data_IF_593831299303
#
_entry.id   IF_593831299303
#
_cell.length_a   1.000
_cell.length_b   1.000
_cell.length_c   1.000
_cell.angle_alpha   90.00
_cell.angle_beta   90.00
_cell.angle_gamma   90.00
#
_symmetry.space_group_name_H-M   'P 1'
#
loop_
_entity.id
_entity.type
_entity.pdbx_description
1 polymer ?
#
# COMPACT_ATOMS: atom_id res chain seq x y z
N UNK A 1 32.13 -0.95 -23.92
CA UNK A 1 31.96 0.36 -24.48
C UNK A 1 30.19 1.22 -25.78
N UNK A 2 29.93 1.43 -24.24
CA UNK A 2 28.54 2.32 -25.03
C UNK A 2 28.19 3.52 -24.37
N UNK A 3 28.11 4.53 -24.75
CA UNK A 3 28.44 5.61 -25.17
C UNK A 3 27.12 6.71 -24.30
N UNK A 4 27.36 7.24 -23.24
CA UNK A 4 26.88 8.57 -22.12
C UNK A 4 25.82 9.11 -23.33
N UNK A 5 24.95 9.59 -23.10
CA UNK A 5 23.76 9.74 -23.38
C UNK A 5 23.26 11.13 -22.40
N UNK A 6 23.76 11.90 -23.26
CA UNK A 6 23.58 13.92 -22.40
C UNK A 6 22.33 14.18 -21.94
N UNK A 7 22.24 14.20 -20.51
CA UNK A 7 20.99 15.27 -20.11
C UNK A 7 20.97 16.62 -20.63
N UNK A 8 20.15 17.00 -21.06
CA UNK A 8 19.48 18.69 -21.76
C UNK A 8 19.15 18.99 -20.41
N UNK A 9 19.82 20.84 -20.03
CA UNK A 9 19.75 21.50 -19.29
C UNK A 9 18.75 22.26 -19.41
N UNK A 10 18.07 22.27 -18.74
CA UNK A 10 16.92 23.44 -18.58
C UNK A 10 17.51 24.52 -18.25
N UNK A 11 17.62 25.77 -19.62
CA UNK A 11 18.17 26.85 -19.07
C UNK A 11 16.53 27.64 -18.80
N UNK A 12 16.63 28.23 -17.43
CA UNK A 12 15.92 28.88 -16.63
C UNK A 12 15.62 30.57 -17.41
N UNK A 13 14.88 30.88 -18.23
CA UNK A 13 14.74 32.14 -18.38
C UNK A 13 14.53 33.13 -17.40
N UNK A 14 15.48 33.90 -16.56
CA UNK A 14 15.06 34.95 -16.13
C UNK A 14 14.88 36.04 -16.97
N UNK A 15 13.79 37.20 -16.78
CA UNK A 15 13.28 38.41 -17.34
C UNK A 15 14.48 39.10 -16.71
N UNK A 16 15.36 39.56 -17.59
CA UNK A 16 15.61 41.54 -17.52
C UNK A 16 14.46 42.03 -17.17
N UNK A 17 14.63 42.61 -16.11
CA UNK A 17 13.91 43.78 -15.86
C UNK A 17 14.90 45.01 -16.68
N UNK A 18 14.07 45.56 -17.57
CA UNK A 18 14.29 46.93 -18.28
C UNK A 18 14.91 48.26 -17.29
N UNK A 19 15.90 48.43 -17.18
CA UNK A 19 15.98 50.10 -16.38
C UNK A 19 15.04 51.15 -17.04
N UNK A 20 14.25 51.93 -16.96
CA UNK A 20 13.58 53.20 -17.02
C UNK A 20 14.12 54.31 -16.73
N UNK A 21 15.11 55.28 -16.77
CA UNK A 21 15.20 55.76 -16.07
C UNK A 21 14.20 56.96 -15.71
N UNK A 22 13.71 57.51 -14.91
CA UNK A 22 13.22 58.50 -14.02
C UNK A 22 14.00 59.50 -13.70
N UNK A 23 14.13 60.86 -14.02
CA UNK A 23 14.65 61.68 -13.63
C UNK A 23 13.73 61.98 -12.35
N UNK A 24 14.15 62.23 -11.25
CA UNK A 24 13.12 62.43 -10.03
C UNK A 24 13.54 64.18 -9.88
N UNK A 25 12.40 64.92 -9.54
CA UNK A 25 12.34 65.93 -9.71
C UNK A 25 12.42 66.36 -8.50
N UNK A 26 13.76 67.53 -8.05
CA UNK A 26 13.86 68.02 -6.80
C UNK A 26 12.79 68.96 -5.84
N UNK A 27 12.81 67.94 -5.22
CA UNK A 27 11.46 68.53 -4.23
C UNK A 27 12.00 68.78 -3.03
N UNK A 28 12.31 70.02 -2.85
CA UNK A 28 12.50 71.33 -1.30
C UNK A 28 12.00 70.66 -0.37
N UNK A 29 12.86 70.84 0.97
CA UNK A 29 12.82 70.70 2.21
C UNK A 29 11.12 71.17 2.83
N UNK A 30 10.26 69.82 2.99
CA UNK A 30 9.38 70.23 4.24
C UNK A 30 10.56 69.48 5.24
N UNK A 31 10.29 70.28 6.50
CA UNK A 31 10.30 70.29 7.63
C UNK A 31 9.43 69.15 8.27
N UNK A 32 10.38 67.80 8.38
CA UNK A 32 10.04 66.78 9.33
C UNK A 32 9.37 67.49 10.78
N UNK A 33 8.04 67.32 10.78
CA UNK A 33 7.19 67.16 11.76
C UNK A 33 7.35 66.12 12.69
N UNK A 34 8.20 66.31 14.27
CA UNK A 34 8.92 64.96 14.39
C UNK A 34 7.61 65.31 15.37
N UNK A 35 6.53 63.98 15.41
CA UNK A 35 5.76 63.31 15.53
C UNK A 35 6.30 62.47 16.66
N UNK A 36 6.31 63.24 18.40
CA UNK A 36 6.47 62.65 19.35
C UNK A 36 4.68 61.49 19.36
N UNK A 37 5.16 60.61 18.76
CA UNK A 37 4.97 59.49 19.32
C UNK A 37 5.03 58.79 21.07
N UNK A 38 4.36 59.06 21.78
CA UNK A 38 4.35 59.10 22.87
C UNK A 38 4.71 57.27 22.93
N UNK A 39 5.80 57.07 23.58
CA UNK A 39 6.30 55.44 23.92
C UNK A 39 5.67 54.81 24.89
N UNK A 40 4.09 54.78 24.95
CA UNK A 40 3.26 54.23 25.79
C UNK A 40 3.76 53.13 26.23
N UNK A 41 5.13 52.66 26.91
CA UNK A 41 5.52 51.67 27.12
C UNK A 41 3.86 50.61 27.76
N UNK A 42 4.36 49.28 27.53
CA UNK A 42 3.32 48.45 28.25
C UNK A 42 2.84 48.45 29.39
N UNK A 43 1.82 48.22 29.87
CA UNK A 43 1.55 47.93 31.18
C UNK A 43 2.03 46.82 31.74
N UNK A 44 2.33 46.30 32.75
CA UNK A 44 2.80 45.11 33.49
C UNK A 44 1.21 44.50 33.11
N UNK A 45 0.04 44.41 32.93
CA UNK A 45 -1.18 43.93 33.17
C UNK A 45 -1.50 43.25 31.39
N UNK A 46 -0.88 44.34 30.80
CA UNK A 46 -1.34 44.50 29.12
C UNK A 46 -0.65 43.10 28.78
N UNK A 47 0.45 42.63 29.61
CA UNK A 47 1.72 41.67 28.89
C UNK A 47 1.33 40.63 29.83
N UNK A 48 0.08 40.90 30.48
CA UNK A 48 -0.26 39.46 31.86
C UNK A 48 -1.38 38.75 30.83
N UNK A 49 -2.80 39.46 30.15
CA UNK A 49 -3.56 39.13 29.42
C UNK A 49 -3.16 38.93 27.89
N UNK A 50 -1.55 39.55 27.05
CA UNK A 50 -1.64 39.33 26.57
C UNK A 50 -0.96 37.70 26.58
N UNK A 51 -0.33 37.17 27.34
CA UNK A 51 0.34 35.95 27.58
C UNK A 51 -0.76 35.01 27.69
N UNK A 52 -2.05 35.18 28.80
CA UNK A 52 -3.22 34.58 28.74
C UNK A 52 -4.02 34.05 27.71
N UNK A 53 -3.88 35.24 26.66
CA UNK A 53 -4.93 35.30 25.49
C UNK A 53 -4.40 33.81 24.62
N UNK A 54 -2.62 34.42 24.79
CA UNK A 54 -2.15 33.36 23.69
C UNK A 54 -1.71 32.16 23.82
N UNK A 55 -1.88 31.78 25.53
CA UNK A 55 -1.97 30.31 25.84
C UNK A 55 -3.13 29.82 26.27
N UNK A 56 -4.57 30.66 25.41
CA UNK A 56 -5.83 29.86 25.17
C UNK A 56 -6.04 29.64 24.11
N UNK A 57 -5.48 30.42 22.94
CA UNK A 57 -5.52 30.35 21.70
C UNK A 57 -4.47 28.92 21.74
N UNK A 58 -3.16 28.80 21.95
CA UNK A 58 -2.44 27.62 21.97
C UNK A 58 -3.05 26.32 22.33
N UNK A 59 -3.63 26.87 23.72
CA UNK A 59 -4.45 25.34 24.01
C UNK A 59 -5.67 24.49 22.93
N UNK A 60 -6.09 25.49 22.37
CA UNK A 60 -7.34 25.66 21.50
C UNK A 60 -6.79 24.97 20.03
N UNK A 61 -5.60 25.25 19.52
CA UNK A 61 -5.30 24.64 18.16
C UNK A 61 -3.98 23.19 18.31
N UNK A 62 -3.72 23.15 19.20
CA UNK A 62 -2.70 21.78 19.72
C UNK A 62 -3.43 20.56 19.84
N UNK A 63 -4.55 20.25 19.87
CA UNK A 63 -5.22 19.12 19.65
C UNK A 63 -5.64 18.75 18.10
N UNK A 64 -5.61 19.79 17.56
CA UNK A 64 -6.30 19.50 15.84
C UNK A 64 -4.94 19.32 14.87
N UNK A 65 -4.00 20.44 15.43
CA UNK A 65 -2.37 19.84 15.12
C UNK A 65 -2.09 18.46 15.32
N UNK A 66 -2.12 17.63 16.55
CA UNK A 66 -1.59 16.49 17.06
C UNK A 66 -2.49 15.58 16.19
N UNK A 67 -3.92 15.47 15.79
CA UNK A 67 -4.69 14.86 14.68
C UNK A 67 -4.64 14.61 13.48
N UNK A 68 -4.35 15.93 13.04
CA UNK A 68 -3.61 16.18 11.62
C UNK A 68 -2.24 15.69 11.25
N UNK A 69 -1.78 15.31 12.00
CA UNK A 69 -0.21 14.85 12.20
C UNK A 69 -0.43 13.17 12.08
N UNK A 70 -1.01 12.86 12.85
CA UNK A 70 -1.19 11.30 13.35
C UNK A 70 -1.86 10.78 12.02
N UNK A 71 -2.95 11.50 11.58
CA UNK A 71 -4.16 10.75 10.39
C UNK A 71 -2.97 10.92 8.90
N UNK A 72 -2.46 11.99 9.05
CA UNK A 72 -1.38 12.01 7.62
C UNK A 72 -0.27 10.55 7.52
N UNK A 73 0.14 10.19 9.19
CA UNK A 73 0.95 9.12 9.18
C UNK A 73 0.58 8.04 8.99
N UNK A 74 -0.80 8.11 9.16
CA UNK A 74 -1.55 6.66 9.18
C UNK A 74 -2.15 6.55 7.66
N UNK A 75 -2.27 7.93 6.85
CA UNK A 75 -2.74 7.52 5.28
C UNK A 75 -1.12 7.14 4.63
N UNK A 76 0.08 7.71 4.93
CA UNK A 76 1.32 7.12 4.54
C UNK A 76 1.49 5.78 4.81
N UNK A 77 1.12 5.38 5.55
CA UNK A 77 1.17 3.69 6.07
C UNK A 77 0.32 3.01 5.31
N UNK A 78 -0.96 3.26 4.87
CA UNK A 78 -1.67 2.61 4.49
C UNK A 78 -1.41 2.74 2.88
N UNK A 79 -1.03 3.96 2.57
CA UNK A 79 -0.33 4.37 1.01
C UNK A 79 0.66 2.63 0.79
N UNK A 80 1.88 3.39 1.68
CA UNK A 80 2.94 2.27 1.76
C UNK A 80 2.73 1.08 1.42
N UNK A 81 1.99 0.12 2.25
CA UNK A 81 1.09 -0.94 2.33
C UNK A 81 0.63 -1.42 1.50
N UNK A 82 -0.39 -0.74 0.48
CA UNK A 82 -1.11 -0.80 -0.29
C UNK A 82 0.20 -1.22 -1.73
N UNK A 83 0.61 -0.32 -1.98
CA UNK A 83 2.13 -0.18 -3.05
C UNK A 83 3.21 -1.83 -2.61
N UNK A 84 3.12 -1.98 -1.59
CA UNK A 84 3.52 -3.07 -1.24
C UNK A 84 2.73 -4.35 -1.84
N UNK A 85 1.48 -4.90 -1.14
CA UNK A 85 0.66 -5.46 -2.12
C UNK A 85 0.47 -5.50 -3.07
N UNK A 86 0.40 -4.45 -3.69
CA UNK A 86 0.61 -4.54 -5.25
C UNK A 86 1.42 -4.94 -6.30
N UNK A 87 2.80 -4.63 -5.31
CA UNK A 87 3.96 -5.31 -5.56
C UNK A 87 4.13 -6.56 -6.05
N UNK A 88 3.74 -7.14 -4.94
CA UNK A 88 3.85 -8.63 -4.76
C UNK A 88 2.81 -8.99 -5.49
N UNK A 89 1.25 -8.94 -6.37
CA UNK A 89 0.77 -9.22 -7.01
C UNK A 89 1.33 -9.25 -8.79
N UNK A 90 1.77 -8.08 -9.13
CA UNK A 90 2.50 -7.71 -10.22
C UNK A 90 4.41 -8.62 -10.32
N UNK A 91 4.88 -9.31 -9.17
CA UNK A 91 5.84 -10.09 -8.84
C UNK A 91 5.35 -11.26 -9.65
N UNK A 92 4.20 -11.47 -9.15
CA UNK A 92 3.78 -12.96 -9.28
C UNK A 92 3.14 -13.07 -10.51
N UNK A 93 2.31 -11.89 -11.33
CA UNK A 93 1.62 -11.97 -12.72
C UNK A 93 2.99 -11.95 -13.59
N UNK A 94 4.03 -11.09 -13.38
CA UNK A 94 5.61 -10.49 -13.82
C UNK A 94 5.84 -12.23 -14.67
N UNK A 95 5.67 -13.23 -13.49
CA UNK A 95 6.13 -14.52 -13.21
C UNK A 95 5.65 -15.27 -14.22
N UNK A 96 4.10 -15.36 -14.07
CA UNK A 96 3.55 -16.24 -15.01
C UNK A 96 3.40 -15.68 -16.70
N UNK A 97 3.22 -14.37 -16.83
CA UNK A 97 3.69 -13.92 -18.36
C UNK A 97 4.52 -14.14 -18.71
N UNK A 98 5.96 -14.20 -17.58
CA UNK A 98 7.30 -14.75 -18.43
C UNK A 98 7.39 -15.99 -19.12
N UNK A 99 6.08 -17.00 -19.09
CA UNK A 99 5.96 -18.42 -19.15
C UNK A 99 7.43 -19.77 -18.85
N UNK A 100 8.54 -18.89 -17.92
CA UNK A 100 9.87 -19.89 -17.16
C UNK A 100 9.36 -20.97 -16.24
N UNK A 101 7.87 -21.06 -15.56
CA UNK A 101 7.77 -22.12 -14.84
C UNK A 101 8.18 -23.20 -15.61
N UNK A 102 8.25 -23.57 -14.29
CA UNK A 102 8.41 -25.43 -14.23
C UNK A 102 8.34 -25.86 -12.78
N UNK A 103 7.86 -27.34 -13.31
CA UNK A 103 7.14 -27.95 -11.32
C UNK A 103 7.82 -28.08 -10.37
N UNK A 104 9.33 -27.49 -10.62
CA UNK A 104 10.42 -27.64 -9.45
C UNK A 104 10.50 -25.93 -9.10
N UNK A 105 9.91 -24.90 -9.82
CA UNK A 105 9.88 -23.83 -9.73
C UNK A 105 9.16 -23.22 -9.41
N UNK A 106 7.97 -23.82 -8.99
CA UNK A 106 6.61 -23.24 -8.97
C UNK A 106 6.42 -22.58 -7.38
N UNK A 107 6.66 -23.54 -6.49
CA UNK A 107 6.95 -23.28 -4.95
C UNK A 107 8.24 -22.16 -4.57
N UNK A 108 9.30 -22.16 -5.96
CA UNK A 108 10.10 -20.90 -4.90
C UNK A 108 10.10 -19.83 -5.77
N UNK A 109 8.91 -19.31 -7.04
CA UNK A 109 8.53 -18.22 -7.76
C UNK A 109 6.71 -17.99 -7.39
N UNK A 110 6.30 -18.69 -7.01
CA UNK A 110 4.64 -18.72 -6.62
C UNK A 110 4.71 -18.89 -4.80
N UNK A 111 3.76 -17.41 -4.48
CA UNK A 111 2.66 -18.10 -3.32
C UNK A 111 2.64 -19.52 -2.74
N UNK A 112 2.59 -19.58 -1.50
CA UNK A 112 1.62 -21.29 -1.08
C UNK A 112 0.57 -21.58 -1.57
N UNK A 113 0.19 -22.70 -1.80
CA UNK A 113 -0.96 -23.25 -2.50
C UNK A 113 -1.68 -23.73 -0.96
N UNK A 114 -3.05 -23.39 -1.18
CA UNK A 114 -3.87 -23.77 -0.37
C UNK A 114 -5.38 -24.37 -1.36
N UNK A 115 -5.91 -25.31 -0.62
CA UNK A 115 -7.26 -26.12 -1.66
C UNK A 115 -8.33 -25.39 -0.54
N UNK A 116 -8.95 -23.89 -1.13
CA UNK A 116 -10.16 -23.57 -0.81
C UNK A 116 -10.89 -24.18 -0.60
N UNK A 117 -11.70 -24.41 0.68
CA UNK A 117 -12.93 -25.14 0.77
C UNK A 117 -13.81 -24.00 1.82
N UNK A 118 -15.02 -24.74 1.79
CA UNK A 118 -16.21 -24.15 2.83
C UNK A 118 -16.66 -22.94 2.49
N UNK A 119 -16.66 -21.76 3.27
CA UNK A 119 -16.80 -20.48 2.87
C UNK A 119 -16.06 -19.93 1.92
N UNK A 120 -14.66 -20.18 1.39
CA UNK A 120 -13.98 -20.11 0.33
C UNK A 120 -14.54 -20.38 -0.57
N UNK A 121 -15.11 -21.38 -0.97
CA UNK A 121 -15.91 -21.89 -2.28
C UNK A 121 -17.38 -21.44 -2.52
N UNK A 122 -17.76 -21.33 -3.70
CA UNK A 122 -19.39 -21.60 -3.47
C UNK A 122 -19.68 -21.82 -5.34
N UNK A 123 -20.49 -22.45 -5.16
CA UNK A 123 -20.77 -23.19 -6.49
C UNK A 123 -22.11 -22.27 -7.32
N UNK A 124 -21.91 -21.60 -8.26
CA UNK A 124 -22.88 -20.87 -9.13
C UNK A 124 -23.20 -21.82 -10.58
N UNK A 125 -24.42 -22.05 -10.47
CA UNK A 125 -25.05 -22.72 -11.82
C UNK A 125 -25.59 -21.36 -12.83
N UNK A 126 -25.33 -20.91 -13.64
CA UNK A 126 -25.86 -20.15 -14.64
C UNK A 126 -25.40 -21.06 -16.18
N UNK A 127 -26.65 -20.96 -16.87
CA UNK A 127 -26.27 -21.37 -18.05
C UNK A 127 -26.48 -22.53 -18.76
N UNK A 128 -26.80 -23.49 -17.54
CA UNK A 128 -26.73 -24.83 -17.46
C UNK A 128 -25.45 -25.57 -16.93
N UNK A 129 -24.47 -24.29 -17.04
CA UNK A 129 -23.10 -25.22 -16.52
C UNK A 129 -23.03 -24.52 -14.72
N UNK A 130 -22.22 -25.16 -14.06
CA UNK A 130 -21.65 -24.92 -12.70
C UNK A 130 -20.53 -24.29 -12.75
N UNK A 131 -20.08 -23.16 -12.08
CA UNK A 131 -19.16 -22.34 -11.77
C UNK A 131 -18.23 -22.37 -10.59
N UNK A 132 -16.96 -22.29 -10.19
CA UNK A 132 -16.59 -22.54 -9.06
C UNK A 132 -15.64 -20.90 -8.63
N UNK A 133 -16.86 -19.96 -7.46
CA UNK A 133 -16.04 -18.90 -7.52
C UNK A 133 -15.13 -19.50 -6.16
N UNK A 134 -14.05 -18.96 -6.17
CA UNK A 134 -13.58 -19.04 -5.08
C UNK A 134 -13.17 -17.21 -4.41
N UNK A 135 -13.36 -17.59 -2.94
CA UNK A 135 -13.44 -16.22 -2.50
C UNK A 135 -12.10 -16.71 -1.57
N UNK A 136 -11.28 -15.54 -1.63
CA UNK A 136 -9.73 -15.43 -1.29
C UNK A 136 -9.72 -14.71 0.23
N UNK A 137 -10.61 -13.95 0.44
CA UNK A 137 -11.24 -13.45 1.26
C UNK A 137 -11.67 -14.23 2.99
N UNK A 138 -12.30 -15.33 2.44
CA UNK A 138 -12.29 -16.27 3.48
C UNK A 138 -11.30 -16.67 4.30
N UNK A 139 -10.24 -17.09 3.63
CA UNK A 139 -8.69 -17.26 4.23
C UNK A 139 -8.38 -17.44 5.69
N UNK A 140 -8.17 -17.57 6.42
CA UNK A 140 -7.36 -16.72 8.04
C UNK A 140 -6.06 -16.03 7.87
N UNK A 141 -6.22 -15.66 8.62
CA UNK A 141 -5.07 -14.01 8.68
C UNK A 141 -4.01 -15.25 9.24
N UNK A 142 -2.69 -14.69 8.92
CA UNK A 142 -1.51 -15.03 9.74
C UNK A 142 -1.46 -15.39 11.05
N UNK A 143 -0.68 -17.01 11.59
CA UNK A 143 -1.14 -17.28 13.03
C UNK A 143 0.11 -16.44 13.42
N UNK A 144 -0.22 -15.59 14.43
CA UNK A 144 0.98 -14.59 15.44
C UNK A 144 1.54 -15.61 16.28
N UNK A 145 1.44 -16.93 16.37
CA UNK A 145 2.08 -17.91 17.73
C UNK A 145 3.10 -18.58 16.23
N UNK A 146 3.37 -18.21 14.99
CA UNK A 146 4.19 -18.46 14.18
C UNK A 146 5.04 -17.23 14.06
N UNK A 147 6.82 -17.86 14.12
CA UNK A 147 7.82 -16.59 13.91
C UNK A 147 7.67 -15.82 12.55
N UNK A 148 7.95 -14.76 12.68
CA UNK A 148 7.76 -13.71 11.59
C UNK A 148 9.18 -14.18 10.51
N UNK A 149 8.53 -14.50 9.12
CA UNK A 149 10.36 -15.06 8.70
C UNK A 149 11.05 -13.74 8.42
N UNK A 150 12.62 -13.55 8.21
CA UNK A 150 13.30 -12.84 7.71
C UNK A 150 12.70 -12.01 5.98
N UNK A 151 13.69 -10.63 6.14
CA UNK A 151 13.21 -10.17 5.11
C UNK A 151 14.01 -10.36 4.21
N UNK A 152 14.63 -11.65 4.10
CA UNK A 152 15.13 -12.60 2.51
C UNK A 152 14.54 -13.64 2.73
N UNK A 153 13.44 -14.11 3.15
CA UNK A 153 12.04 -14.93 2.74
C UNK A 153 11.96 -15.10 1.96
N UNK A 154 11.79 -16.20 0.60
CA UNK A 154 11.34 -16.70 -0.01
C UNK A 154 9.93 -16.65 -0.31
N UNK A 155 9.70 -17.31 -0.99
CA UNK A 155 7.78 -17.76 -1.45
C UNK A 155 7.68 -19.46 -0.77
N UNK A 156 9.35 -19.95 -1.23
CA UNK A 156 9.43 -21.48 -0.72
C UNK A 156 9.78 -21.63 0.66
N UNK A 157 9.73 -20.83 1.35
CA UNK A 157 9.81 -20.61 3.18
C UNK A 157 8.29 -20.14 4.00
N UNK A 158 7.66 -19.55 2.98
CA UNK A 158 5.93 -19.43 3.15
C UNK A 158 5.31 -20.37 3.43
N UNK A 159 4.72 -20.52 4.15
CA UNK A 159 3.51 -21.02 4.65
C UNK A 159 2.16 -20.12 4.46
N UNK A 160 0.77 -21.02 4.31
CA UNK A 160 -0.22 -19.95 3.61
C UNK A 160 -0.51 -18.96 5.37
N UNK A 161 -0.10 -19.82 6.11
CA UNK A 161 -0.63 -18.90 7.23
C UNK A 161 0.49 -18.55 8.18
N UNK A 162 2.01 -17.90 7.18
CA UNK A 162 3.09 -17.00 7.73
C UNK A 162 3.06 -15.78 7.05
N UNK A 163 3.43 -15.36 8.14
CA UNK A 163 3.77 -13.69 7.03
C UNK A 163 5.25 -13.29 7.10
N UNK A 164 6.17 -13.33 5.98
CA UNK A 164 7.37 -12.76 6.42
C UNK A 164 7.28 -10.91 6.53
N UNK A 165 8.42 -10.93 6.79
CA UNK A 165 8.83 -8.94 7.10
C UNK A 165 9.57 -8.40 5.99
N UNK A 166 9.02 -6.94 5.77
CA UNK A 166 9.24 -6.45 4.75
C UNK A 166 9.78 -5.34 5.19
N UNK A 167 11.00 -4.78 4.72
CA UNK A 167 11.36 -2.91 4.68
C UNK A 167 10.89 -2.52 4.16
N UNK A 168 9.72 -1.37 4.16
CA UNK A 168 9.57 -0.40 3.46
C UNK A 168 10.36 0.75 2.87
N UNK A 169 11.47 0.92 4.08
CA UNK A 169 11.75 2.72 3.92
C UNK A 169 13.51 2.38 3.45
N UNK A 170 13.42 0.90 3.56
CA UNK A 170 15.54 0.61 3.09
C UNK A 170 16.62 0.89 4.19
N UNK A 171 15.93 0.74 5.73
CA UNK A 171 16.53 1.30 6.49
C UNK A 171 17.38 -0.26 7.59
N UNK A 172 16.78 -1.36 6.63
CA UNK A 172 16.97 -2.60 7.26
C UNK A 172 16.72 -2.90 8.01
N UNK A 173 15.39 -2.22 8.85
CA UNK A 173 14.05 -2.61 9.84
C UNK A 173 12.77 -2.94 8.81
N UNK A 174 12.11 -4.34 9.35
CA UNK A 174 11.10 -4.14 9.13
C UNK A 174 10.12 -2.96 9.45
N UNK A 175 9.16 -2.62 8.51
CA UNK A 175 8.07 -2.05 8.97
C UNK A 175 6.87 -2.21 8.37
N UNK A 176 6.72 -3.40 7.84
CA UNK A 176 5.52 -4.23 7.77
C UNK A 176 5.87 -5.75 7.68
N UNK A 177 4.78 -6.51 7.94
CA UNK A 177 4.68 -8.17 7.59
C UNK A 177 3.47 -7.96 6.27
N UNK A 178 3.93 -9.31 5.75
CA UNK A 178 3.12 -9.76 4.61
C UNK A 178 2.83 -11.11 4.41
N UNK A 179 1.54 -11.07 4.71
CA UNK A 179 0.76 -12.79 4.31
C UNK A 179 0.55 -12.98 2.53
N UNK A 180 0.81 -13.98 1.97
CA UNK A 180 0.75 -14.37 0.78
C UNK A 180 -0.14 -15.50 0.56
N UNK A 181 -0.96 -15.91 -0.07
CA UNK A 181 -1.37 -17.16 -0.44
C UNK A 181 -1.88 -17.35 -2.17
N UNK A 182 -2.07 -18.46 -2.62
CA UNK A 182 -3.18 -18.75 -3.56
C UNK A 182 -3.93 -19.82 -3.30
N UNK A 183 -5.07 -19.89 -4.31
CA UNK A 183 -5.30 -21.11 -4.40
C UNK A 183 -4.66 -21.93 -4.92
N UNK A 184 -5.17 -23.45 -5.06
CA UNK A 184 -4.64 -24.58 -5.60
C UNK A 184 -4.76 -23.99 -7.57
N UNK A 185 -6.09 -23.61 -7.60
CA UNK A 185 -6.17 -23.00 -9.24
C UNK A 185 -6.39 -24.43 -10.38
N UNK A 186 -6.22 -23.84 -11.82
CA UNK A 186 -6.33 -24.98 -12.69
C UNK A 186 -4.16 -25.01 -13.19
N UNK A 187 -4.29 -26.28 -13.65
CA UNK A 187 -3.21 -26.37 -13.70
C UNK A 187 -2.89 -27.46 -15.40
N UNK A 188 -1.50 -27.22 -15.56
CA UNK A 188 -1.26 -27.75 -17.24
C UNK A 188 -1.18 -28.96 -17.22
N UNK A 189 -0.70 -29.64 -18.17
CA UNK A 189 -0.03 -31.29 -18.23
C UNK A 189 1.12 -31.59 -17.11
N UNK A 190 1.70 -30.46 -17.03
CA UNK A 190 2.76 -30.31 -16.58
C UNK A 190 2.86 -30.30 -14.72
N UNK A 191 1.89 -29.93 -14.22
CA UNK A 191 1.32 -29.84 -12.77
C UNK A 191 1.38 -27.96 -12.88
N UNK A 192 2.04 -27.43 -13.72
CA UNK A 192 2.25 -26.08 -13.42
C UNK A 192 0.74 -24.93 -13.47
N UNK A 193 0.60 -24.25 -13.01
CA UNK A 193 -0.32 -23.37 -12.59
C UNK A 193 -0.73 -22.63 -13.62
N UNK A 194 -1.58 -22.70 -14.53
CA UNK A 194 -2.12 -21.86 -15.38
C UNK A 194 -3.31 -20.99 -15.03
N UNK A 195 -3.97 -21.12 -13.78
CA UNK A 195 -4.67 -20.09 -13.07
C UNK A 195 -5.06 -20.35 -11.64
N UNK A 196 -5.31 -18.84 -10.75
CA UNK A 196 -5.48 -19.22 -9.37
C UNK A 196 -5.97 -18.18 -8.93
N UNK A 197 -6.57 -17.90 -8.05
CA UNK A 197 -7.17 -17.02 -6.85
C UNK A 197 -6.22 -16.59 -6.06
N UNK A 198 -5.42 -15.61 -5.55
CA UNK A 198 -4.27 -15.02 -5.43
C UNK A 198 -4.96 -13.96 -4.22
N UNK A 199 -4.79 -14.07 -2.36
CA UNK A 199 -4.53 -13.29 -1.36
C UNK A 199 -3.49 -12.14 -0.76
N UNK A 200 -3.19 -11.20 -0.77
CA UNK A 200 -2.16 -10.02 -0.31
C UNK A 200 -2.57 -9.45 0.83
N UNK A 201 -2.15 -9.79 2.53
CA UNK A 201 -2.84 -8.91 3.98
C UNK A 201 -0.87 -8.21 4.14
N UNK A 202 -1.23 -7.52 4.01
CA UNK A 202 -0.60 -5.93 4.78
C UNK A 202 -0.73 -5.70 6.07
N UNK A 203 0.12 -6.42 7.22
CA UNK A 203 0.11 -5.92 8.53
C UNK A 203 1.30 -4.76 9.22
N UNK A 204 1.22 -3.88 10.15
CA UNK A 204 2.03 -3.55 10.68
C UNK A 204 2.89 -4.48 11.44
N UNK A 205 4.32 -4.21 11.18
CA UNK A 205 4.99 -5.13 12.27
C UNK A 205 4.97 -5.24 13.47
N UNK A 206 4.36 -4.32 14.07
CA UNK A 206 3.25 -4.57 15.35
C UNK A 206 2.43 -5.39 15.91
N UNK A 207 1.98 -5.39 14.88
CA UNK A 207 0.54 -6.55 15.01
C UNK A 207 0.85 -7.83 15.26
N UNK A 208 2.25 -8.30 15.43
CA UNK A 208 2.95 -9.87 15.36
C UNK A 208 3.27 -9.73 17.03
N UNK A 209 3.77 -8.20 17.18
CA UNK A 209 3.99 -8.03 18.25
C UNK A 209 3.40 -7.88 19.79
N UNK A 210 2.04 -7.31 19.32
CA UNK A 210 0.45 -7.15 20.12
C UNK A 210 -0.22 -8.51 20.14
N UNK A 211 0.30 -9.23 19.76
CA UNK A 211 -0.70 -10.75 19.28
C UNK A 211 0.13 -11.76 19.64
N UNK A 212 -0.41 -12.92 20.90
CA UNK A 212 0.34 -13.48 21.31
C UNK A 212 0.72 -15.01 21.27
N UNK A 213 -1.24 -15.10 20.06
CA UNK A 213 -1.38 -16.43 20.17
C UNK A 213 -2.74 -16.06 19.34
N UNK A 214 -3.06 -17.01 18.13
CA UNK A 214 -3.90 -17.44 17.41
C UNK A 214 -3.94 -16.57 15.94
N UNK A 215 -4.77 -16.31 14.96
CA UNK A 215 -4.92 -16.02 13.90
C UNK A 215 -5.05 -14.34 13.90
N UNK A 216 -4.15 -13.52 13.58
CA UNK A 216 -4.76 -11.98 12.86
C UNK A 216 -5.87 -11.74 12.11
N UNK A 217 -6.52 -10.79 12.05
CA UNK A 217 -7.78 -10.31 11.71
C UNK A 217 -7.29 -10.21 10.03
N UNK A 218 -8.35 -10.70 9.40
CA UNK A 218 -8.40 -10.46 7.95
C UNK A 218 -9.35 -9.37 7.36
N UNK A 219 -9.99 -8.45 8.36
CA UNK A 219 -10.85 -7.42 7.36
C UNK A 219 -9.63 -5.92 7.69
N UNK A 220 -10.17 -5.17 6.80
CA UNK A 220 -9.11 -3.79 6.50
C UNK A 220 -9.64 -3.14 7.42
N UNK A 221 -8.46 -2.56 7.91
CA UNK A 221 -8.42 -1.76 9.02
C UNK A 221 -9.19 -0.15 8.50
N UNK A 222 -10.27 0.07 9.43
CA UNK A 222 -10.95 1.20 8.57
C UNK A 222 -9.90 2.35 9.32
N UNK A 223 -9.90 3.30 8.46
CA UNK A 223 -9.08 4.77 8.59
C UNK A 223 -10.47 5.43 9.45
N UNK A 224 -10.65 5.21 10.50
CA UNK A 224 -11.44 6.16 11.90
C UNK A 224 -10.27 6.89 13.03
N UNK A 225 -10.47 8.21 13.09
CA UNK A 225 -9.49 8.74 13.99
C UNK A 225 -10.07 8.39 15.79
N UNK A 226 -10.95 7.56 15.93
CA UNK A 226 -11.49 6.85 17.37
C UNK A 226 -11.28 5.48 17.39
N UNK A 227 -10.60 4.75 16.68
CA UNK A 227 -10.16 3.14 16.66
C UNK A 227 -9.09 3.62 17.98
N UNK A 228 -9.49 3.03 19.14
CA UNK A 228 -8.07 2.47 19.98
C UNK A 228 -7.24 1.10 19.07
N UNK A 229 -5.95 1.55 19.54
CA UNK A 229 -4.97 1.42 19.38
C UNK A 229 -4.54 -0.25 19.27
N UNK A 230 -5.33 -0.45 20.32
CA UNK A 230 -5.87 -2.74 20.74
C UNK A 230 -6.22 -2.68 18.96
N UNK A 231 -7.03 -2.57 19.29
CA UNK A 231 -8.20 -3.06 17.75
C UNK A 231 -7.42 -3.39 16.20
N UNK A 232 -6.88 -1.65 15.93
CA UNK A 232 -6.41 -1.59 15.14
C UNK A 232 -5.09 -2.30 14.69
N UNK A 233 -4.24 -2.97 15.74
CA UNK A 233 -3.06 -3.13 15.95
C UNK A 233 -3.09 -4.85 15.37
N UNK A 234 -4.13 -5.59 15.39
CA UNK A 234 -4.04 -6.93 14.59
C UNK A 234 -5.19 -6.67 13.03
N UNK A 235 -5.57 -6.08 12.35
CA UNK A 235 -6.27 -5.30 11.22
C UNK A 235 -5.25 -5.00 10.05
N UNK A 236 -5.17 -5.65 9.37
CA UNK A 236 -4.01 -5.40 8.02
C UNK A 236 -4.47 -4.12 7.27
N UNK A 237 -3.46 -3.19 6.96
CA UNK A 237 -3.64 -2.32 6.81
C UNK A 237 -3.97 -2.09 5.16
N UNK A 238 -3.40 -3.12 4.11
CA UNK A 238 -3.68 -3.01 3.00
C UNK A 238 -4.42 -4.68 2.50
N UNK A 239 -5.40 -5.17 1.98
CA UNK A 239 -5.83 -6.32 1.75
C UNK A 239 -6.13 -6.15 0.11
N UNK A 240 -5.68 -7.42 -0.79
CA UNK A 240 -5.45 -7.04 -2.00
C UNK A 240 -6.19 -8.43 -2.12
N UNK A 241 -7.12 -9.25 -3.14
CA UNK A 241 -7.60 -10.39 -3.42
C UNK A 241 -7.54 -9.89 -5.09
N UNK A 242 -7.09 -10.91 -6.20
CA UNK A 242 -6.92 -11.42 -7.72
C UNK A 242 -6.90 -12.42 -8.05
N UNK A 243 -7.74 -12.46 -9.15
CA UNK A 243 -7.69 -14.06 -9.88
C UNK A 243 -6.30 -13.22 -11.02
N UNK A 244 -5.24 -14.35 -10.90
CA UNK A 244 -4.49 -14.71 -12.09
C UNK A 244 -4.54 -15.88 -12.86
N UNK A 245 -4.30 -15.15 -14.52
CA UNK A 245 -4.16 -16.31 -15.48
C UNK A 245 -3.16 -15.97 -16.07
N UNK A 246 -2.48 -17.04 -16.85
CA UNK A 246 -1.17 -17.23 -17.99
C UNK A 246 -2.01 -16.16 -19.07
N UNK A 247 -1.35 -15.51 -19.43
CA UNK A 247 -1.25 -14.64 -20.74
C UNK A 247 -1.03 -15.38 -21.66
N UNK A 248 -1.33 -16.54 -22.30
CA UNK A 248 -1.09 -17.38 -23.06
C UNK A 248 -2.14 -17.04 -24.67
N UNK A 249 -1.80 -16.25 -25.74
CA UNK A 249 -2.71 -15.92 -26.16
C UNK A 249 -3.52 -16.85 -26.93
N UNK A 250 -3.56 -18.26 -27.25
CA UNK A 250 -4.41 -19.55 -27.56
C UNK A 250 -4.55 -20.02 -26.36
N UNK A 251 -4.68 -20.18 -25.22
CA UNK A 251 -5.55 -20.94 -24.25
C UNK A 251 -6.16 -20.57 -23.34
N UNK A 252 -5.22 -19.45 -22.95
CA UNK A 252 -5.49 -18.44 -21.43
C UNK A 252 -6.90 -18.12 -20.96
N UNK A 253 -8.19 -18.29 -22.48
CA UNK A 253 -9.50 -17.89 -21.91
C UNK A 253 -10.07 -19.57 -21.51
N UNK A 254 -9.66 -20.84 -22.35
CA UNK A 254 -10.38 -21.97 -21.72
C UNK A 254 -9.55 -22.47 -20.74
N UNK A 255 -8.80 -22.10 -20.28
CA UNK A 255 -8.12 -22.52 -19.01
C UNK A 255 -8.82 -21.09 -17.79
N UNK A 256 -9.21 -20.33 -17.94
CA UNK A 256 -9.91 -19.28 -17.58
C UNK A 256 -11.39 -19.82 -16.97
N UNK A 257 -12.03 -20.14 -18.46
CA UNK A 257 -13.53 -20.83 -17.70
C UNK A 257 -13.29 -22.18 -16.98
N UNK A 258 -12.01 -23.16 -17.51
CA UNK A 258 -12.08 -24.35 -16.82
C UNK A 258 -11.72 -24.57 -15.15
N UNK A 259 -11.06 -23.10 -15.09
CA UNK A 259 -10.59 -22.73 -13.83
C UNK A 259 -11.82 -22.07 -12.94
N UNK A 260 -13.03 -21.88 -13.50
CA UNK A 260 -14.47 -21.47 -13.21
C UNK A 260 -15.14 -22.52 -13.00
N UNK A 261 -15.00 -23.74 -13.64
CA UNK A 261 -15.57 -25.09 -13.42
C UNK A 261 -16.53 -25.16 -14.42
N UNK A 262 -16.16 -24.01 -15.86
CA UNK A 262 -16.99 -24.22 -16.82
C UNK A 262 -16.55 -24.89 -17.98
N UNK A 263 -17.25 -25.29 -19.03
CA UNK A 263 -17.20 -26.25 -20.04
C UNK A 263 -16.33 -24.92 -21.40
N UNK A 264 -15.56 -24.96 -22.02
CA UNK A 264 -14.82 -23.71 -23.34
C UNK A 264 -16.11 -24.11 -24.43
N UNK A 265 -16.45 -22.97 -24.99
CA UNK A 265 -17.65 -23.31 -26.25
C UNK A 265 -16.78 -23.75 -27.21
N UNK A 266 -17.46 -24.91 -27.80
CA UNK A 266 -16.32 -25.09 -29.43
C UNK A 266 -16.49 -24.17 -30.25
N UNK A 267 -16.93 -23.02 -30.18
CA UNK A 267 -16.12 -21.72 -31.07
C UNK A 267 -15.24 -21.67 -30.50
N UNK A 268 -14.38 -21.61 -29.81
CA UNK A 268 -13.01 -21.94 -29.45
C UNK A 268 -12.23 -22.82 -29.60
N UNK A 269 -10.86 -22.82 -30.18
CA UNK A 269 -9.80 -23.97 -30.52
C UNK A 269 -9.54 -23.64 -28.77
N UNK A 270 -10.38 -24.59 -28.01
CA UNK A 270 -9.45 -24.76 -26.55
C UNK A 270 -8.44 -26.57 -26.89
N UNK A 271 -7.68 -26.65 -27.64
CA UNK A 271 -6.98 -28.17 -27.66
C UNK A 271 -5.48 -27.63 -27.08
#
# INVERSE_FOLDING_TARGET
MLPAKLIPTLNRCIPQYGDAGHTLPDSSKAPLSKANSPEAGLTLIECLVAIIMVGIIAALISPVLVISVATRVNSQRTEQAMALAQAEIDGVRAVMERGRLTADSVDTLLPPAIQFTGDAVEQKTAGGQTYTLEYPQAIDGPDASQPLLGLDATFEDLGVFNARQVDATGDGNANFAIQVYRSQGQVDSNDIPVAFSMGVRVYDIRAFENTTSGSLATELARAGVISTEGERGSLPLAVLYTTIAKADIANSYCDYIEFLGGTPSSTYDCN
#
